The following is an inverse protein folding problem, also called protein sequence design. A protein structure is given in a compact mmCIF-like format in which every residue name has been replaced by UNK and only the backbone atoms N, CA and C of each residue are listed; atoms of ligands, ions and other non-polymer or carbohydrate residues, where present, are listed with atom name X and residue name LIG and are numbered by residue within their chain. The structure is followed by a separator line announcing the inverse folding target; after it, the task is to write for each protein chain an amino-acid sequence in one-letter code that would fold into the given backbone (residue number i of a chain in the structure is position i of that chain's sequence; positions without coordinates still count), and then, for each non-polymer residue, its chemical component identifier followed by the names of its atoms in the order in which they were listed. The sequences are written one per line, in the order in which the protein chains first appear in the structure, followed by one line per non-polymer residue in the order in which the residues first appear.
data_IF_813841235196
#
_entry.id   IF_813841235196
#
_cell.length_a   1.000
_cell.length_b   1.000
_cell.length_c   1.000
_cell.angle_alpha   90.00
_cell.angle_beta   90.00
_cell.angle_gamma   90.00
#
_symmetry.space_group_name_H-M   'P 1'
#
loop_
_entity.id
_entity.type
_entity.pdbx_description
1 polymer ?
#
# COMPACT_ATOMS: atom_id res chain seq x y z
N UNK A 1 9.31 -11.50 11.86
CA UNK A 1 7.98 -12.57 11.72
C UNK A 1 7.66 -12.80 12.54
N UNK A 2 6.33 -12.30 13.86
CA UNK A 2 5.87 -12.91 15.04
C UNK A 2 5.65 -14.29 15.16
N UNK A 3 6.06 -15.43 14.38
CA UNK A 3 5.62 -16.41 14.46
C UNK A 3 5.56 -17.50 15.94
N UNK A 4 4.33 -17.28 16.33
CA UNK A 4 4.58 -18.42 17.81
C UNK A 4 3.12 -18.00 18.94
N UNK A 5 2.08 -16.77 17.92
CA UNK A 5 1.09 -16.83 18.77
C UNK A 5 0.35 -16.87 18.12
N UNK A 6 -1.32 -17.71 19.02
CA UNK A 6 -2.33 -18.23 18.20
C UNK A 6 -3.77 -17.36 19.26
N UNK A 7 -4.93 -17.45 19.06
CA UNK A 7 -5.86 -17.18 19.21
C UNK A 7 -6.55 -18.27 19.11
N UNK A 8 -6.46 -18.57 21.00
CA UNK A 8 -7.36 -19.47 20.81
C UNK A 8 -8.76 -19.30 22.26
N UNK A 9 -9.94 -20.10 21.62
CA UNK A 9 -11.39 -19.75 22.77
C UNK A 9 -11.05 -20.14 24.09
N UNK A 10 -11.09 -19.86 24.65
CA UNK A 10 -11.91 -20.63 26.27
C UNK A 10 -12.60 -20.82 26.04
N UNK A 11 -13.14 -21.99 27.28
CA UNK A 11 -14.32 -22.63 27.52
C UNK A 11 -15.71 -21.91 27.70
N UNK A 12 -15.57 -20.06 28.34
CA UNK A 12 -16.06 -19.47 28.49
C UNK A 12 -16.52 -18.67 27.98
N UNK A 13 -15.71 -18.86 25.87
CA UNK A 13 -16.34 -18.10 24.88
C UNK A 13 -15.53 -16.95 25.05
N UNK A 14 -14.34 -16.62 25.88
CA UNK A 14 -13.84 -15.54 25.27
C UNK A 14 -12.09 -15.42 24.69
N UNK A 15 -11.84 -15.04 23.71
CA UNK A 15 -10.59 -15.27 23.05
C UNK A 15 -9.22 -14.65 23.88
N UNK A 16 -8.49 -14.95 24.06
CA UNK A 16 -7.23 -15.43 24.46
C UNK A 16 -5.91 -15.15 23.74
N UNK A 17 -4.77 -14.64 23.53
CA UNK A 17 -3.59 -14.63 22.96
C UNK A 17 -2.82 -15.81 23.78
N UNK A 18 -2.85 -16.75 23.39
CA UNK A 18 -1.89 -17.70 23.94
C UNK A 18 -0.57 -17.55 23.26
N UNK A 19 0.91 -18.05 23.70
CA UNK A 19 1.82 -18.01 23.56
C UNK A 19 2.26 -19.88 22.89
N UNK A 20 3.08 -20.21 22.18
CA UNK A 20 3.55 -21.60 21.94
C UNK A 20 3.47 -22.03 22.66
N UNK A 21 4.04 -21.82 24.37
CA UNK A 21 3.44 -22.66 25.25
C UNK A 21 2.44 -22.72 25.63
N UNK A 22 1.40 -22.17 25.51
CA UNK A 22 -0.12 -22.71 25.25
C UNK A 22 -0.80 -21.06 27.02
N UNK A 23 0.51 -20.57 27.11
CA UNK A 23 0.47 -19.17 28.16
C UNK A 23 -0.12 -18.35 27.84
N UNK A 24 -1.50 -17.63 28.67
CA UNK A 24 -2.02 -16.07 28.03
C UNK A 24 -1.07 -15.15 28.20
N UNK A 25 -0.99 -14.49 27.13
CA UNK A 25 0.00 -13.86 26.88
C UNK A 25 -0.63 -11.97 27.03
N UNK A 26 -0.92 -11.36 27.35
CA UNK A 26 -0.95 -10.30 26.79
C UNK A 26 -0.44 -9.00 25.75
N UNK A 27 -0.92 -8.64 24.88
CA UNK A 27 -0.30 -7.99 23.36
C UNK A 27 0.84 -7.08 24.08
N UNK A 28 0.99 -6.52 25.33
CA UNK A 28 1.63 -5.70 26.17
C UNK A 28 3.15 -6.02 26.44
N UNK A 29 2.86 -7.75 26.82
CA UNK A 29 3.94 -8.66 27.35
C UNK A 29 4.56 -8.30 26.07
N UNK A 30 4.35 -9.03 24.51
CA UNK A 30 5.09 -8.96 23.69
C UNK A 30 6.29 -8.08 23.32
N UNK A 31 7.52 -8.74 23.52
CA UNK A 31 8.74 -7.95 23.27
C UNK A 31 9.03 -8.08 21.85
N UNK A 32 8.57 -7.07 20.96
CA UNK A 32 8.97 -6.62 19.87
C UNK A 32 10.40 -6.15 19.69
N UNK A 33 11.20 -7.41 18.77
CA UNK A 33 12.13 -6.55 18.07
C UNK A 33 12.65 -5.75 17.45
N UNK A 34 12.37 -4.74 17.80
CA UNK A 34 12.71 -3.09 17.07
C UNK A 34 14.24 -3.28 16.73
N UNK A 35 14.98 -2.99 15.54
CA UNK A 35 16.21 -2.79 15.23
C UNK A 35 16.45 -2.11 14.00
N UNK A 36 17.21 -1.63 13.55
CA UNK A 36 17.90 -0.63 12.31
C UNK A 36 16.68 -0.86 11.13
N UNK A 37 16.45 -1.98 10.91
CA UNK A 37 15.81 -2.45 9.64
C UNK A 37 14.49 -1.96 9.47
N UNK A 38 13.73 -1.86 11.07
CA UNK A 38 12.69 -1.81 11.33
C UNK A 38 12.46 -0.02 11.09
N UNK A 39 13.16 0.65 12.30
CA UNK A 39 13.16 2.01 12.08
C UNK A 39 13.84 2.79 10.57
N UNK A 40 14.75 2.21 9.98
CA UNK A 40 14.45 2.69 8.51
C UNK A 40 13.20 2.59 7.64
N UNK A 41 12.71 1.31 7.80
CA UNK A 41 11.31 1.16 7.19
C UNK A 41 10.32 1.72 7.57
N UNK A 42 10.00 2.68 8.58
CA UNK A 42 8.63 3.43 9.55
C UNK A 42 9.68 4.92 9.18
N UNK A 43 10.74 5.07 8.75
CA UNK A 43 11.02 6.64 8.55
C UNK A 43 10.91 6.67 7.14
N UNK A 44 11.17 5.78 6.30
CA UNK A 44 11.24 5.79 4.72
C UNK A 44 9.40 6.25 4.52
N UNK A 45 8.69 5.04 5.22
CA UNK A 45 6.81 5.40 5.07
C UNK A 45 6.55 6.45 5.92
N UNK A 46 7.46 7.29 6.44
CA UNK A 46 7.05 8.68 7.00
C UNK A 46 7.70 9.53 6.22
N UNK A 47 8.57 9.52 5.77
CA UNK A 47 8.73 9.82 4.33
C UNK A 47 8.05 10.42 2.94
N UNK A 48 7.50 8.83 3.25
CA UNK A 48 6.47 9.10 1.77
C UNK A 48 5.14 9.75 2.02
N UNK A 49 4.86 9.86 3.09
CA UNK A 49 3.54 9.75 3.34
C UNK A 49 3.57 11.76 3.71
N UNK A 50 4.47 11.96 4.17
CA UNK A 50 4.96 13.60 4.58
C UNK A 50 5.08 14.33 2.85
N UNK A 51 5.08 13.73 1.76
CA UNK A 51 4.79 14.39 0.41
C UNK A 51 4.11 13.84 -0.27
N UNK A 52 2.74 14.61 0.32
CA UNK A 52 1.54 14.13 -0.71
C UNK A 52 1.45 14.59 -2.27
N UNK A 53 1.24 14.20 -3.30
CA UNK A 53 1.02 14.32 -4.19
C UNK A 53 -0.21 15.73 -4.58
N UNK A 54 -0.03 16.69 -5.00
CA UNK A 54 -1.16 17.70 -5.40
C UNK A 54 -2.07 16.81 -6.22
N UNK A 55 -3.51 16.48 -5.84
CA UNK A 55 -3.92 15.71 -7.03
C UNK A 55 -4.80 16.81 -7.50
N UNK A 56 -5.31 16.84 -8.86
CA UNK A 56 -6.22 17.51 -9.66
C UNK A 56 -7.61 17.62 -9.28
N UNK A 57 -8.51 18.39 -8.80
CA UNK A 57 -10.03 18.41 -8.70
C UNK A 57 -10.65 17.57 -10.00
N UNK A 58 -11.52 17.02 -9.55
CA UNK A 58 -12.08 15.79 -10.06
C UNK A 58 -13.15 16.27 -11.00
N UNK A 59 -13.00 16.14 -12.81
CA UNK A 59 -14.18 16.59 -13.65
C UNK A 59 -15.43 15.32 -13.49
N UNK A 60 -16.32 15.37 -12.94
CA UNK A 60 -17.48 14.47 -12.96
C UNK A 60 -18.05 14.53 -14.93
N UNK A 61 -17.42 15.29 -15.90
CA UNK A 61 -18.25 15.40 -16.93
C UNK A 61 -16.89 13.95 -17.78
N UNK A 62 -15.88 13.54 -17.17
CA UNK A 62 -14.98 12.47 -18.21
C UNK A 62 -14.88 11.29 -16.93
N UNK A 63 -14.57 10.48 -18.03
CA UNK A 63 -14.50 8.97 -16.92
C UNK A 63 -13.24 9.06 -16.45
N UNK A 64 -13.59 7.88 -15.00
CA UNK A 64 -12.64 7.70 -14.31
C UNK A 64 -11.82 6.07 -14.70
N UNK A 65 -10.69 6.16 -14.07
CA UNK A 65 -10.11 4.99 -14.37
C UNK A 65 -9.87 4.21 -13.09
N UNK A 66 -10.13 3.46 -12.50
CA UNK A 66 -9.76 2.74 -11.47
C UNK A 66 -8.75 1.36 -11.34
N UNK A 67 -7.69 1.67 -11.24
CA UNK A 67 -6.60 0.65 -11.08
C UNK A 67 -6.75 -0.05 -9.64
N UNK A 68 -6.60 -1.49 -9.48
CA UNK A 68 -7.10 -1.88 -8.27
C UNK A 68 -6.19 -3.34 -8.36
N UNK A 69 -5.30 -3.06 -6.92
CA UNK A 69 -3.95 -4.32 -6.80
C UNK A 69 -4.85 -4.94 -5.47
N UNK A 70 -5.12 -6.13 -5.28
CA UNK A 70 -5.26 -7.30 -4.78
C UNK A 70 -4.15 -8.34 -4.03
N UNK A 71 -4.08 -8.26 -3.21
CA UNK A 71 -2.85 -9.30 -2.60
C UNK A 71 -3.20 -10.09 -1.31
N UNK A 72 -2.90 -10.88 -0.70
CA UNK A 72 -3.64 -11.63 0.23
C UNK A 72 -2.62 -10.92 1.65
N UNK A 73 -1.66 -10.27 1.66
CA UNK A 73 -1.78 -8.37 2.31
C UNK A 73 -1.94 -7.64 2.54
N UNK A 74 -2.08 -7.15 1.32
CA UNK A 74 -2.63 -5.77 0.96
C UNK A 74 -3.50 -5.45 -0.04
N UNK A 75 -5.06 -4.66 0.30
CA UNK A 75 -5.65 -4.07 -1.16
C UNK A 75 -4.96 -2.51 -1.25
N UNK A 76 -4.91 -2.20 -2.63
CA UNK A 76 -4.50 -1.12 -3.02
C UNK A 76 -5.47 -0.51 -3.92
N UNK A 77 -5.53 0.93 -4.17
CA UNK A 77 -6.30 1.19 -5.17
C UNK A 77 -5.93 2.77 -5.44
N UNK A 78 -5.89 3.28 -7.25
CA UNK A 78 -5.43 4.74 -7.57
C UNK A 78 -6.65 4.87 -8.74
N UNK A 79 -6.89 6.13 -8.27
CA UNK A 79 -7.83 6.77 -9.30
C UNK A 79 -7.48 7.81 -10.17
N UNK A 80 -7.53 7.69 -11.47
CA UNK A 80 -7.00 8.62 -12.34
C UNK A 80 -8.04 8.84 -13.43
N UNK A 81 -7.71 10.38 -13.77
CA UNK A 81 -8.69 10.75 -14.91
C UNK A 81 -7.41 11.78 -16.22
N UNK A 82 -7.66 11.61 -17.11
CA UNK A 82 -6.99 12.14 -18.09
C UNK A 82 -7.18 13.77 -18.34
N UNK A 83 -6.45 14.39 -17.97
CA UNK A 83 -6.49 15.62 -17.55
C UNK A 83 -6.59 16.27 -19.32
N UNK A 84 -7.23 17.11 -20.23
CA UNK A 84 -7.36 17.57 -20.53
C UNK A 84 -6.06 18.67 -20.91
N UNK A 85 -5.24 18.54 -22.35
CA UNK A 85 -4.12 19.41 -22.28
C UNK A 85 -4.50 20.82 -22.70
N UNK A 86 -4.63 21.82 -21.86
CA UNK A 86 -4.91 23.59 -22.26
C UNK A 86 -4.08 24.03 -23.25
N UNK A 87 -4.15 24.39 -23.65
CA UNK A 87 -3.93 24.95 -24.84
C UNK A 87 -3.45 26.63 -24.93
N UNK A 88 -2.66 26.33 -23.80
CA UNK A 88 -2.04 27.62 -23.42
C UNK A 88 -0.07 27.06 -23.32
N UNK A 89 0.21 27.18 -24.43
CA UNK A 89 1.83 27.18 -24.36
C UNK A 89 2.34 28.33 -23.56
N UNK A 90 2.28 27.65 -22.36
CA UNK A 90 3.27 28.08 -20.67
C UNK A 90 3.37 26.92 -20.28
N UNK A 91 5.15 26.76 -20.48
CA UNK A 91 5.84 25.62 -19.34
C UNK A 91 5.58 26.10 -18.21
N UNK A 92 4.62 25.08 -17.20
CA UNK A 92 4.98 24.69 -15.85
C UNK A 92 4.11 23.26 -15.63
N UNK A 93 5.28 22.43 -16.09
CA UNK A 93 4.61 20.96 -15.75
C UNK A 93 3.78 20.73 -14.71
N UNK A 94 1.91 19.54 -14.99
CA UNK A 94 1.48 19.13 -13.98
C UNK A 94 1.25 17.82 -15.10
N UNK A 95 2.70 16.63 -15.60
CA UNK A 95 2.17 15.20 -15.66
C UNK A 95 2.69 14.25 -14.58
N UNK A 96 1.53 14.20 -14.05
CA UNK A 96 1.73 12.90 -12.74
C UNK A 96 2.09 11.57 -13.47
N UNK A 97 2.72 11.09 -13.88
CA UNK A 97 3.16 9.33 -14.46
C UNK A 97 3.43 8.91 -13.01
N UNK A 98 2.80 8.56 -12.71
CA UNK A 98 3.10 7.27 -10.93
C UNK A 98 2.99 5.89 -11.47
N UNK A 99 4.81 6.11 -11.81
CA UNK A 99 5.21 4.77 -11.94
C UNK A 99 4.73 3.92 -10.70
N UNK A 100 4.21 2.81 -11.04
CA UNK A 100 3.95 1.83 -10.04
C UNK A 100 5.43 1.27 -9.55
N UNK A 101 6.10 1.41 -8.45
CA UNK A 101 7.03 0.57 -7.52
C UNK A 101 5.82 -0.20 -6.58
N UNK A 102 5.95 -1.35 -6.50
CA UNK A 102 7.25 -2.48 -6.69
C UNK A 102 6.57 -3.63 -7.24
N UNK A 103 7.40 -4.57 -8.13
CA UNK A 103 7.30 -5.84 -8.74
C UNK A 103 7.87 -6.11 -9.06
N UNK A 104 9.56 -6.64 -8.52
CA UNK A 104 10.45 -7.54 -9.33
C UNK A 104 10.24 -7.84 -10.27
N UNK A 105 10.96 -7.53 -11.68
CA UNK A 105 11.00 -8.76 -12.87
C UNK A 105 9.92 -9.25 -13.41
N UNK A 106 9.06 -8.99 -14.10
CA UNK A 106 8.90 -9.39 -15.70
C UNK A 106 8.66 -8.21 -16.74
N UNK A 107 9.65 -8.61 -17.65
CA UNK A 107 9.67 -7.80 -18.52
C UNK A 107 8.80 -7.57 -19.64
N UNK A 108 7.82 -6.69 -19.08
CA UNK A 108 6.38 -6.19 -20.21
C UNK A 108 6.89 -6.31 -21.55
N UNK A 109 7.20 -7.02 -22.60
CA UNK A 109 7.28 -6.93 -23.94
C UNK A 109 6.06 -6.29 -24.28
N UNK A 110 6.25 -4.69 -25.13
CA UNK A 110 4.66 -4.83 -26.12
C UNK A 110 4.62 -5.39 -26.74
N UNK A 111 3.30 -6.00 -26.67
CA UNK A 111 2.61 -6.50 -27.96
C UNK A 111 1.52 -6.14 -28.85
N UNK A 112 2.42 -5.14 -29.76
CA UNK A 112 1.39 -4.59 -30.85
C UNK A 112 0.51 -5.10 -31.35
N UNK A 113 -1.21 -4.57 -31.54
CA UNK A 113 -1.99 -5.48 -31.94
C UNK A 113 -1.48 -5.43 -33.85
N UNK A 114 -1.81 -6.92 -34.26
CA UNK A 114 -1.83 -6.38 -35.72
C UNK A 114 -3.06 -7.45 -36.28
N UNK A 115 -4.09 -7.20 -37.30
CA UNK A 115 -5.03 -7.83 -38.15
C UNK A 115 -5.50 -9.04 -37.46
#
# INVERSE_FOLDING_TARGET
MLWGHKYQCSTKGTWQLVDTKGRTTKASDIRINWGAAQDKALTDLKAALSSPPTLAYPDFTQLFLLYVDASQQAFTAALHQQLPLSNSDSTTGKSATTTPAEANGLDLLAMTAQH
#
